data_IF_867553946118
#
_entry.id   IF_867553946118
#
_cell.length_a   1.000
_cell.length_b   1.000
_cell.length_c   1.000
_cell.angle_alpha   90.00
_cell.angle_beta   90.00
_cell.angle_gamma   90.00
#
_symmetry.space_group_name_H-M   'P 1'
#
loop_
_entity.id
_entity.type
_entity.pdbx_description
1 polymer ?
#
# COMPACT_ATOMS: atom_id res chain seq x y z
N UNK A 1 -3.81 -7.63 18.63
CA UNK A 1 -3.36 -8.75 18.09
C UNK A 1 -3.93 -7.71 16.32
N UNK A 2 -4.16 -8.89 15.32
CA UNK A 2 -4.83 -8.60 14.48
C UNK A 2 -6.00 -7.32 13.92
N UNK A 3 -7.05 -7.74 15.54
CA UNK A 3 -8.01 -7.20 15.06
C UNK A 3 -7.83 -5.07 15.23
N UNK A 4 -6.67 -4.89 16.06
CA UNK A 4 -6.15 -3.53 15.83
C UNK A 4 -5.80 -3.06 14.41
N UNK A 5 -5.02 -3.65 14.51
CA UNK A 5 -4.04 -3.59 12.84
C UNK A 5 -5.48 -3.33 11.96
N UNK A 6 -6.32 -4.43 12.12
CA UNK A 6 -7.59 -4.16 10.62
C UNK A 6 -8.58 -2.99 11.23
N UNK A 7 -8.69 -2.21 12.65
CA UNK A 7 -9.44 -0.92 12.73
C UNK A 7 -8.21 0.03 12.12
N UNK A 8 -7.38 0.02 12.23
CA UNK A 8 -6.45 1.11 11.78
C UNK A 8 -6.15 1.26 10.25
N UNK A 9 -6.80 0.25 9.45
CA UNK A 9 -5.87 -0.17 8.24
C UNK A 9 -7.69 0.69 8.13
N UNK A 10 -8.38 0.31 8.15
CA UNK A 10 -9.60 0.37 7.75
C UNK A 10 -10.53 2.10 8.17
N UNK A 11 -9.84 2.49 9.36
CA UNK A 11 -9.41 3.73 9.76
C UNK A 11 -9.16 5.09 8.58
N UNK A 12 -7.47 4.03 8.27
CA UNK A 12 -7.15 4.93 6.67
C UNK A 12 -7.49 5.33 5.63
N UNK A 13 -8.36 3.96 5.36
CA UNK A 13 -9.49 3.86 4.15
C UNK A 13 -10.73 5.04 4.27
N UNK A 14 -10.78 4.96 5.13
CA UNK A 14 -12.29 5.98 5.63
C UNK A 14 -11.85 7.51 5.67
N UNK A 15 -11.20 7.63 6.28
CA UNK A 15 -9.98 8.83 6.20
C UNK A 15 -9.96 9.55 5.46
N UNK A 16 -9.13 8.54 4.05
CA UNK A 16 -8.69 8.71 2.65
C UNK A 16 -10.00 9.09 1.93
N UNK A 17 -11.72 8.62 2.42
CA UNK A 17 -12.29 9.16 1.23
C UNK A 17 -13.39 10.06 1.93
N UNK A 18 -13.39 10.04 3.18
CA UNK A 18 -13.75 11.42 4.03
C UNK A 18 -12.86 12.75 3.49
N UNK A 19 -11.60 11.91 3.44
CA UNK A 19 -10.91 13.46 3.10
C UNK A 19 -11.05 13.85 1.70
N UNK A 20 -10.72 13.12 0.60
CA UNK A 20 -11.33 13.35 -0.67
C UNK A 20 -12.59 13.85 -1.11
N UNK A 21 -13.38 13.90 -0.48
CA UNK A 21 -15.28 14.36 -0.39
C UNK A 21 -14.73 15.76 0.43
N UNK A 22 -13.92 15.92 1.49
CA UNK A 22 -14.14 16.72 1.85
C UNK A 22 -13.45 18.32 1.32
N UNK A 23 -12.48 17.73 1.08
CA UNK A 23 -11.44 18.42 0.03
C UNK A 23 -11.62 18.78 -1.24
N UNK A 24 -12.11 18.32 -1.90
CA UNK A 24 -12.82 18.08 -3.11
C UNK A 24 -12.58 19.72 -3.62
N UNK A 25 -13.90 20.75 -3.06
CA UNK A 25 -13.94 21.97 -3.31
C UNK A 25 -13.10 22.71 -3.39
N UNK A 26 -11.98 22.64 -2.53
CA UNK A 26 -10.87 22.91 -3.04
C UNK A 26 -9.47 22.68 -3.91
N UNK A 27 -9.72 21.47 -4.61
CA UNK A 27 -9.47 20.91 -6.02
C UNK A 27 -8.31 20.45 -5.25
N UNK A 28 -8.22 20.05 -4.23
CA UNK A 28 -7.07 18.96 -2.85
C UNK A 28 -8.04 17.47 -3.57
N UNK A 29 -6.45 16.97 -3.75
CA UNK A 29 -7.18 15.37 -3.96
C UNK A 29 -6.55 14.61 -2.82
N UNK A 30 -7.10 13.74 -2.63
CA UNK A 30 -6.82 12.50 -1.17
C UNK A 30 -6.42 11.27 -1.58
N UNK A 31 -5.65 10.71 -1.73
CA UNK A 31 -5.48 8.91 -2.35
C UNK A 31 -4.10 8.55 -0.94
N UNK A 32 -4.69 6.66 -0.95
CA UNK A 32 -3.28 6.24 -0.19
C UNK A 32 -2.40 5.52 -0.87
N UNK A 33 -1.79 4.57 -0.47
CA UNK A 33 -0.96 3.77 -0.94
C UNK A 33 -1.03 2.58 0.16
N UNK A 34 -1.00 1.49 0.10
CA UNK A 34 -1.39 0.18 0.75
C UNK A 34 -0.22 -0.62 0.63
N UNK A 35 1.23 -0.78 0.84
CA UNK A 35 2.50 -1.58 0.58
C UNK A 35 2.21 -3.14 0.45
N UNK A 36 2.77 -3.96 -0.06
CA UNK A 36 2.72 -5.27 0.34
C UNK A 36 3.98 -5.76 1.18
N UNK A 37 4.29 -6.65 0.93
CA UNK A 37 5.96 -7.15 1.88
C UNK A 37 7.00 -6.09 0.98
N UNK A 38 7.75 -5.92 1.78
CA UNK A 38 8.41 -4.46 1.15
C UNK A 38 10.13 -4.48 1.50
N UNK A 39 11.25 -4.86 1.06
CA UNK A 39 12.55 -4.57 1.78
C UNK A 39 12.54 -3.19 2.34
N UNK A 40 12.81 -3.09 3.17
CA UNK A 40 13.03 -1.71 3.73
C UNK A 40 14.12 -1.91 5.38
N UNK A 41 14.55 -0.70 5.43
CA UNK A 41 15.79 -0.12 6.87
C UNK A 41 14.69 -1.14 7.96
N UNK A 42 13.51 -0.90 8.37
CA UNK A 42 12.22 -1.20 9.32
C UNK A 42 12.23 -2.85 9.32
N UNK A 43 12.29 -3.15 8.23
CA UNK A 43 12.32 -4.95 8.35
C UNK A 43 13.71 -5.61 7.85
N UNK A 44 14.52 -5.36 8.10
CA UNK A 44 15.85 -5.42 8.19
C UNK A 44 16.39 -7.15 8.59
N UNK A 45 16.36 -6.84 10.15
CA UNK A 45 16.22 -7.97 10.71
C UNK A 45 15.42 -9.15 10.31
N UNK A 46 14.21 -8.84 9.66
CA UNK A 46 13.48 -9.99 8.66
C UNK A 46 13.71 -10.29 7.93
N UNK A 47 14.34 -9.11 7.02
CA UNK A 47 15.02 -9.93 5.77
C UNK A 47 16.19 -10.79 5.23
N UNK A 48 16.43 -10.59 6.86
CA UNK A 48 18.10 -11.22 6.73
C UNK A 48 17.39 -12.76 7.18
N UNK A 49 16.34 -12.93 7.88
CA UNK A 49 15.96 -14.66 8.01
C UNK A 49 15.44 -15.13 6.65
N UNK A 50 16.12 -16.13 6.06
CA UNK A 50 15.77 -16.39 4.63
C UNK A 50 14.57 -17.32 4.28
N UNK A 51 14.04 -17.98 5.53
CA UNK A 51 13.02 -18.91 5.87
C UNK A 51 11.80 -17.76 6.07
N UNK A 52 11.84 -16.40 5.88
CA UNK A 52 10.59 -15.36 6.52
C UNK A 52 10.72 -14.63 5.23
N UNK A 53 11.61 -14.75 4.61
CA UNK A 53 11.52 -13.97 3.13
C UNK A 53 11.44 -14.89 2.20
N UNK A 54 11.14 -16.16 2.33
CA UNK A 54 10.60 -17.04 1.35
C UNK A 54 9.35 -17.05 1.82
N UNK A 55 9.09 -17.13 2.81
CA UNK A 55 7.68 -17.65 2.78
C UNK A 55 6.62 -16.29 2.57
N UNK A 56 7.28 -14.72 2.90
CA UNK A 56 6.88 -13.36 1.77
C UNK A 56 6.85 -13.81 0.53
N UNK A 57 7.17 -13.99 0.07
CA UNK A 57 7.78 -14.57 -1.50
C UNK A 57 6.41 -15.47 -2.17
N UNK A 58 6.39 -16.67 -1.45
CA UNK A 58 5.46 -17.35 -1.78
C UNK A 58 3.95 -16.43 -1.39
N UNK A 59 3.43 -16.04 -0.66
CA UNK A 59 2.08 -15.42 -0.42
C UNK A 59 2.13 -14.35 -1.77
N UNK A 60 3.62 -13.45 -1.98
CA UNK A 60 3.20 -12.87 -3.24
C UNK A 60 3.19 -13.13 -4.39
N UNK A 61 1.75 -13.12 -5.53
CA UNK A 61 1.77 -13.49 -6.62
C UNK A 61 2.90 -12.90 -7.68
N UNK A 62 3.45 -11.51 -7.62
CA UNK A 62 4.67 -11.68 -8.30
C UNK A 62 5.63 -12.37 -7.89
N UNK A 63 5.79 -13.11 -6.56
CA UNK A 63 7.03 -14.22 -6.81
C UNK A 63 8.89 -13.24 -6.16
N UNK A 64 8.41 -12.00 -6.02
CA UNK A 64 9.19 -10.94 -5.11
C UNK A 64 8.97 -10.41 -3.59
N UNK A 65 9.77 -9.68 -2.99
CA UNK A 65 9.75 -9.00 -1.96
C UNK A 65 9.43 -7.21 -3.21
N UNK A 66 8.75 -6.59 -2.53
CA UNK A 66 8.41 -4.85 -2.95
C UNK A 66 10.01 -4.45 -2.96
N UNK A 67 10.53 -3.10 -3.76
CA UNK A 67 11.20 -2.17 -3.16
C UNK A 67 11.08 -0.90 -2.40
N UNK A 68 12.06 0.15 -1.93
CA UNK A 68 10.77 1.27 -1.93
C UNK A 68 10.44 1.77 -3.46
N UNK A 69 11.60 1.52 -4.00
CA UNK A 69 11.39 2.46 -5.28
C UNK A 69 9.48 1.98 -5.61
N UNK A 70 8.93 1.18 -5.59
CA UNK A 70 8.17 0.58 -6.09
C UNK A 70 7.01 1.18 -5.49
N UNK A 71 6.95 1.52 -3.93
CA UNK A 71 6.15 2.31 -3.31
C UNK A 71 6.63 4.18 -3.83
N UNK A 72 7.67 4.23 -3.96
CA UNK A 72 7.69 5.83 -4.29
C UNK A 72 6.85 6.15 -5.78
N UNK A 73 7.48 4.70 -6.79
CA UNK A 73 6.29 5.54 -7.56
C UNK A 73 4.88 5.54 -7.86
N UNK A 74 4.47 4.92 -7.13
CA UNK A 74 2.74 4.84 -7.21
C UNK A 74 2.57 5.88 -6.13
N UNK A 75 3.08 6.39 -5.10
CA UNK A 75 3.04 8.18 -4.85
C UNK A 75 3.51 8.88 -5.67
N UNK A 76 4.24 8.96 -6.44
CA UNK A 76 4.75 9.87 -7.54
C UNK A 76 3.54 10.01 -8.88
N UNK A 77 3.37 8.80 -9.07
CA UNK A 77 1.93 8.60 -9.83
C UNK A 77 0.82 9.34 -9.29
N UNK A 78 0.03 9.10 -7.91
CA UNK A 78 -0.72 9.82 -7.50
C UNK A 78 -0.17 11.32 -7.08
N UNK A 79 0.66 12.03 -6.83
CA UNK A 79 0.69 13.49 -6.70
C UNK A 79 0.94 14.21 -8.19
N UNK A 80 0.99 13.10 -9.36
CA UNK A 80 1.17 13.40 -10.53
C UNK A 80 0.11 14.36 -11.28
N UNK A 81 0.21 15.30 -12.47
CA UNK A 81 -1.31 15.69 -13.26
C UNK A 81 -1.43 14.39 -13.95
N UNK A 82 -0.85 13.23 -14.31
CA UNK A 82 -1.61 12.20 -14.52
C UNK A 82 -2.35 11.35 -13.83
N UNK A 83 -2.62 11.91 -12.39
CA UNK A 83 -3.74 11.24 -11.92
C UNK A 83 -4.51 12.23 -11.64
N UNK A 84 -4.74 13.66 -12.33
CA UNK A 84 -5.45 14.70 -11.93
C UNK A 84 -7.00 14.14 -11.40
N UNK A 85 -7.88 13.44 -11.85
CA UNK A 85 -8.94 12.93 -11.98
C UNK A 85 -8.96 11.99 -10.47
N UNK A 86 -8.11 11.45 -9.87
CA UNK A 86 -8.05 10.25 -9.13
C UNK A 86 -8.10 10.90 -7.61
N UNK A 87 -9.16 10.81 -7.13
CA UNK A 87 -9.37 10.90 -5.86
C UNK A 87 -10.07 9.76 -4.74
N UNK A 88 -9.75 9.66 -3.50
CA UNK A 88 -10.28 8.84 -2.53
C UNK A 88 -10.24 7.39 -2.53
N UNK A 89 -8.93 7.04 -3.52
CA UNK A 89 -8.61 5.92 -4.05
C UNK A 89 -7.92 5.15 -3.31
N UNK A 90 -7.48 3.92 -3.00
CA UNK A 90 -6.56 3.31 -2.48
C UNK A 90 -5.63 2.42 -4.04
N UNK A 91 -4.06 3.00 -3.82
CA UNK A 91 -3.23 1.77 -4.73
C UNK A 91 -2.50 0.59 -3.80
N UNK A 92 -2.46 -0.37 -4.12
CA UNK A 92 -1.55 -1.58 -3.48
C UNK A 92 -0.66 -2.30 -4.29
N UNK A 93 0.52 -1.65 -4.15
CA UNK A 93 1.59 -1.94 -4.67
C UNK A 93 2.13 -3.00 -3.78
N UNK A 94 1.38 -4.25 -4.18
CA UNK A 94 1.77 -5.59 -3.53
C UNK A 94 2.51 -6.34 -3.97
N UNK A 95 2.49 -6.58 -5.04
CA UNK A 95 3.07 -7.63 -6.13
C UNK A 95 1.53 -8.62 -6.02
N UNK A 96 0.35 -8.38 -6.02
CA UNK A 96 -0.89 -9.29 -6.35
C UNK A 96 -1.68 -9.66 -4.65
N UNK A 97 -0.56 -9.14 -3.98
CA UNK A 97 -1.03 -9.72 -2.49
C UNK A 97 -2.65 -10.19 -2.19
N UNK A 98 -2.83 -8.71 -2.25
CA UNK A 98 -4.30 -8.67 -1.81
C UNK A 98 -5.77 -9.25 -2.94
N UNK A 99 -4.97 -9.12 -4.19
CA UNK A 99 -6.02 -9.78 -5.27
C UNK A 99 -6.44 -11.61 -4.89
N UNK A 100 -5.07 -12.05 -4.37
CA UNK A 100 -5.33 -13.53 -4.61
C UNK A 100 -6.91 -13.50 -3.03
N UNK A 101 -7.62 -14.35 -3.68
CA UNK A 101 -8.16 -15.07 -3.01
C UNK A 101 -8.22 -15.77 -1.30
N UNK A 102 -6.47 -16.33 -1.60
CA UNK A 102 -6.48 -16.98 -0.47
C UNK A 102 -5.42 -16.14 0.67
N UNK A 103 -5.51 -14.62 0.30
CA UNK A 103 -4.88 -14.13 1.42
C UNK A 103 -6.13 -13.74 2.36
#
# INVERSE_FOLDING_TARGET
>A
GASDYCVSKAGVWMLTKCGAIELARHGIRVNAVGPGYIKTSMSGAATSNEAWVEGRIKETPLRRLGEPLDIANACLYLCSDEASFVTGEIIFPDGGLIADSRS
#
